data_IF_760083677980
#
_entry.id   IF_760083677980
#
_cell.length_a   1.000
_cell.length_b   1.000
_cell.length_c   1.000
_cell.angle_alpha   90.00
_cell.angle_beta   90.00
_cell.angle_gamma   90.00
#
_symmetry.space_group_name_H-M   'P 1'
#
loop_
_entity.id
_entity.type
_entity.pdbx_description
1 polymer ?
#
# COMPACT_ATOMS: atom_id res chain seq x y z
N UNK A 1 -47.70 3.43 -45.54
CA UNK A 1 -46.88 3.40 -44.21
C UNK A 1 -47.24 4.94 -43.70
N UNK A 2 -48.01 5.23 -42.73
CA UNK A 2 -48.58 6.26 -41.91
C UNK A 2 -47.46 7.39 -41.60
N UNK A 3 -48.13 8.29 -41.89
CA UNK A 3 -47.47 9.89 -41.61
C UNK A 3 -46.30 9.70 -40.45
N UNK A 4 -47.25 9.06 -39.64
CA UNK A 4 -46.49 9.00 -38.08
C UNK A 4 -45.69 8.12 -37.91
N UNK A 5 -45.74 6.90 -39.11
CA UNK A 5 -44.62 5.58 -38.49
C UNK A 5 -43.44 6.15 -39.08
N UNK A 6 -43.57 7.05 -40.51
CA UNK A 6 -42.19 8.03 -41.20
C UNK A 6 -41.35 8.87 -40.37
N UNK A 7 -42.53 9.43 -39.44
CA UNK A 7 -41.62 10.58 -38.12
C UNK A 7 -40.57 9.90 -36.82
N UNK A 8 -41.57 8.65 -36.48
CA UNK A 8 -41.46 8.04 -35.36
C UNK A 8 -40.05 7.02 -36.04
N UNK A 9 -39.93 6.64 -37.18
CA UNK A 9 -38.84 5.95 -37.57
C UNK A 9 -37.63 6.95 -37.86
N UNK A 10 -37.50 8.02 -38.68
CA UNK A 10 -36.65 9.08 -38.06
C UNK A 10 -36.07 9.55 -36.94
N UNK A 11 -36.88 9.45 -36.03
CA UNK A 11 -36.63 10.16 -34.68
C UNK A 11 -36.13 8.45 -33.96
N UNK A 12 -36.27 7.45 -34.56
CA UNK A 12 -35.49 6.42 -33.48
C UNK A 12 -34.80 6.26 -34.58
N UNK A 13 -34.37 6.61 -35.69
CA UNK A 13 -32.68 6.64 -36.20
C UNK A 13 -31.84 7.58 -36.23
N UNK A 14 -32.45 8.78 -35.46
CA UNK A 14 -32.13 9.93 -34.99
C UNK A 14 -31.14 9.45 -33.54
N UNK A 15 -31.79 9.30 -32.67
CA UNK A 15 -31.77 8.27 -31.55
C UNK A 15 -30.53 7.42 -31.62
N UNK A 16 -30.54 6.20 -32.60
CA UNK A 16 -29.46 5.62 -32.51
C UNK A 16 -28.14 6.22 -33.20
N UNK A 17 -28.20 7.20 -34.10
CA UNK A 17 -27.37 7.59 -34.56
C UNK A 17 -26.36 8.19 -33.31
N UNK A 18 -27.02 9.14 -32.67
CA UNK A 18 -26.74 9.49 -31.16
C UNK A 18 -26.29 8.91 -30.55
N UNK A 19 -26.58 7.64 -29.94
CA UNK A 19 -26.23 7.06 -29.49
C UNK A 19 -24.70 6.06 -30.03
N UNK A 20 -24.64 5.79 -30.90
CA UNK A 20 -23.55 5.51 -31.92
C UNK A 20 -22.23 6.10 -31.46
N UNK A 21 -22.70 7.52 -31.45
CA UNK A 21 -21.94 8.64 -31.81
C UNK A 21 -21.24 8.85 -30.14
N UNK A 22 -21.95 8.56 -28.88
CA UNK A 22 -21.93 9.09 -27.87
C UNK A 22 -20.80 7.81 -27.57
N UNK A 23 -21.26 6.60 -27.85
CA UNK A 23 -20.46 5.22 -27.81
C UNK A 23 -19.50 5.64 -27.99
N UNK A 24 -19.43 5.87 -29.31
CA UNK A 24 -17.07 5.68 -30.03
C UNK A 24 -16.65 7.09 -29.34
N UNK A 25 -17.41 8.17 -28.60
CA UNK A 25 -16.78 9.12 -27.45
C UNK A 25 -16.53 8.40 -26.55
N UNK A 26 -17.57 7.56 -26.19
CA UNK A 26 -17.18 7.03 -24.63
C UNK A 26 -16.00 5.97 -24.48
N UNK A 27 -15.99 5.25 -25.45
CA UNK A 27 -15.41 3.84 -25.75
C UNK A 27 -14.11 4.16 -26.49
N UNK A 28 -12.79 3.50 -25.85
CA UNK A 28 -11.35 3.86 -26.46
C UNK A 28 -11.00 1.89 -26.87
N UNK A 29 -10.24 1.75 -27.40
CA UNK A 29 -9.15 0.58 -27.55
C UNK A 29 -8.32 0.54 -25.97
N UNK A 30 -8.34 -0.73 -26.57
CA UNK A 30 -7.00 -1.33 -25.09
C UNK A 30 -5.78 -1.01 -26.01
N UNK A 31 -4.85 -0.20 -24.91
CA UNK A 31 -3.79 0.19 -25.84
C UNK A 31 -2.79 -0.70 -25.09
N UNK A 32 -1.89 -1.52 -26.02
CA UNK A 32 -1.06 -1.95 -25.76
C UNK A 32 0.35 -2.43 -26.52
N UNK A 33 0.13 -0.69 -27.01
CA UNK A 33 1.97 -0.29 -27.20
C UNK A 33 2.91 -0.33 -26.23
N UNK A 34 4.28 -1.13 -26.56
CA UNK A 34 5.38 -1.27 -25.66
C UNK A 34 5.59 -0.28 -24.89
N UNK A 35 5.45 -0.73 -23.53
CA UNK A 35 5.89 0.68 -22.66
C UNK A 35 7.01 1.48 -22.54
N UNK A 36 7.87 0.63 -23.35
CA UNK A 36 9.44 1.21 -23.18
C UNK A 36 9.84 2.46 -24.75
N UNK A 37 8.71 2.60 -25.38
CA UNK A 37 8.09 3.09 -27.04
C UNK A 37 7.55 4.20 -26.23
N UNK A 38 7.26 4.28 -24.64
CA UNK A 38 6.31 5.52 -24.74
C UNK A 38 6.64 6.87 -23.92
N UNK A 39 6.18 7.99 -24.34
CA UNK A 39 6.61 9.32 -23.42
C UNK A 39 6.72 8.94 -22.05
N UNK A 40 5.63 8.51 -21.40
CA UNK A 40 5.77 8.66 -19.78
C UNK A 40 6.91 7.73 -19.25
N UNK A 41 7.45 6.20 -20.14
CA UNK A 41 8.99 5.62 -19.59
C UNK A 41 9.97 6.06 -19.77
N UNK A 42 10.15 7.13 -20.96
CA UNK A 42 11.37 8.05 -20.90
C UNK A 42 11.15 9.41 -20.27
N UNK A 43 10.35 9.89 -19.59
CA UNK A 43 10.16 10.69 -18.57
C UNK A 43 10.66 10.07 -17.06
N UNK A 44 10.15 8.86 -17.23
CA UNK A 44 10.12 8.19 -15.70
C UNK A 44 11.10 7.73 -15.20
N UNK A 45 12.36 7.31 -16.86
CA UNK A 45 13.71 6.98 -16.61
C UNK A 45 14.69 8.22 -15.82
N UNK A 46 14.16 8.89 -17.19
CA UNK A 46 14.51 10.57 -16.57
C UNK A 46 14.68 10.80 -15.41
N UNK A 47 13.46 10.97 -14.64
CA UNK A 47 13.34 10.94 -13.26
C UNK A 47 14.00 10.36 -12.41
N UNK A 48 13.86 9.07 -12.34
CA UNK A 48 14.60 8.14 -11.58
C UNK A 48 16.38 8.61 -11.48
N UNK A 49 16.81 8.60 -12.64
CA UNK A 49 18.54 9.09 -12.91
C UNK A 49 18.69 10.04 -12.03
N UNK A 50 17.74 11.65 -12.32
CA UNK A 50 17.83 12.38 -11.72
C UNK A 50 17.83 12.37 -10.61
N UNK A 51 16.94 11.58 -9.52
CA UNK A 51 16.82 11.20 -8.27
C UNK A 51 17.68 10.29 -7.98
N UNK A 52 18.74 9.66 -8.58
CA UNK A 52 19.74 8.79 -8.09
C UNK A 52 20.81 9.39 -8.16
N UNK A 53 20.88 11.03 -8.66
CA UNK A 53 21.72 11.84 -8.72
C UNK A 53 21.94 12.39 -7.41
N UNK A 54 20.63 12.57 -7.26
CA UNK A 54 20.35 13.80 -5.90
C UNK A 54 19.90 12.98 -4.67
N UNK A 55 20.52 11.26 -4.86
CA UNK A 55 20.15 10.42 -3.36
C UNK A 55 20.79 10.84 -1.87
N UNK A 56 19.76 10.47 -1.05
CA UNK A 56 20.93 10.56 0.24
C UNK A 56 21.42 9.68 0.87
N UNK A 57 22.56 10.09 0.89
CA UNK A 57 23.84 8.76 1.17
C UNK A 57 24.27 9.32 2.53
N UNK A 58 24.31 8.17 3.44
CA UNK A 58 25.01 8.50 4.65
C UNK A 58 25.68 6.99 5.69
N UNK A 59 26.33 7.27 6.51
CA UNK A 59 27.25 6.07 7.41
C UNK A 59 28.02 6.68 8.17
N UNK A 60 27.15 5.70 9.26
CA UNK A 60 27.57 6.27 10.65
C UNK A 60 27.03 5.64 11.72
N UNK A 61 26.85 6.51 13.09
CA UNK A 61 25.76 5.59 14.24
C UNK A 61 24.35 6.02 14.15
N UNK A 62 23.41 4.82 13.94
CA UNK A 62 22.35 4.64 13.76
C UNK A 62 21.64 5.63 15.61
N UNK A 63 20.83 6.86 14.95
CA UNK A 63 19.68 6.93 16.02
C UNK A 63 18.63 6.42 15.60
N UNK A 64 17.35 5.91 16.42
CA UNK A 64 15.74 5.50 16.34
C UNK A 64 15.29 5.96 17.00
N UNK A 65 13.87 6.56 17.06
CA UNK A 65 13.02 6.78 17.29
C UNK A 65 11.63 6.66 17.21
N UNK A 66 10.40 6.38 18.48
CA UNK A 66 9.36 5.25 18.82
C UNK A 66 8.11 5.97 18.39
N UNK A 67 7.19 5.89 17.94
CA UNK A 67 6.09 6.73 18.27
C UNK A 67 4.81 5.76 17.78
N UNK A 68 3.47 5.66 18.23
CA UNK A 68 2.27 5.13 18.60
C UNK A 68 1.32 5.93 18.35
N UNK A 69 0.03 5.92 18.04
CA UNK A 69 -1.37 6.89 18.10
C UNK A 69 -1.98 6.23 17.81
N UNK A 70 -3.70 6.44 18.87
CA UNK A 70 -4.73 5.62 18.29
C UNK A 70 -5.32 6.36 17.60
N UNK A 71 -5.36 5.53 16.34
CA UNK A 71 -6.68 6.11 15.39
C UNK A 71 -8.07 5.24 15.29
N UNK A 72 -8.51 4.33 15.93
CA UNK A 72 -10.00 4.45 16.29
C UNK A 72 -10.94 5.36 16.54
N UNK A 73 -11.75 5.57 15.28
CA UNK A 73 -12.56 6.38 15.60
C UNK A 73 -13.91 5.74 17.03
N UNK A 74 -13.93 6.83 17.49
CA UNK A 74 -15.06 6.98 18.63
C UNK A 74 -16.22 6.82 18.23
N UNK A 75 -16.92 5.81 18.38
CA UNK A 75 -18.82 6.30 17.73
C UNK A 75 -19.45 6.91 18.03
N UNK A 76 -20.34 7.83 18.05
CA UNK A 76 -20.89 8.54 18.42
C UNK A 76 -22.28 8.26 18.29
N UNK A 77 -24.12 8.39 18.80
CA UNK A 77 -24.88 8.51 18.78
C UNK A 77 -25.87 10.22 18.33
N UNK A 78 -24.87 11.07 19.20
CA UNK A 78 -25.39 12.65 18.98
C UNK A 78 -24.75 13.50 17.85
N UNK A 79 -24.02 14.39 18.49
CA UNK A 79 -23.87 15.46 17.04
C UNK A 79 -21.98 15.27 17.11
N UNK A 80 -21.53 14.52 15.87
CA UNK A 80 -19.68 14.45 16.40
C UNK A 80 -18.92 15.58 16.16
N UNK A 81 -18.05 15.17 17.14
CA UNK A 81 -16.61 16.16 17.25
C UNK A 81 -15.40 15.68 16.55
N UNK A 82 -15.22 16.04 15.03
CA UNK A 82 -14.27 15.20 14.60
C UNK A 82 -12.46 15.69 15.22
N UNK A 83 -12.64 16.72 16.27
CA UNK A 83 -11.27 17.42 16.89
C UNK A 83 -11.31 16.31 17.59
N UNK A 84 -11.86 15.86 18.82
CA UNK A 84 -12.02 14.89 19.69
C UNK A 84 -12.18 12.99 19.03
N UNK A 85 -12.29 13.24 17.43
CA UNK A 85 -12.42 11.63 17.18
C UNK A 85 -13.50 11.08 16.96
N UNK A 86 -14.54 11.92 17.50
CA UNK A 86 -16.15 11.46 17.20
C UNK A 86 -17.16 11.44 15.82
N UNK A 87 -17.57 10.16 15.87
CA UNK A 87 -17.54 9.96 14.52
C UNK A 87 -19.60 9.23 14.21
N UNK A 88 -20.18 9.35 13.37
CA UNK A 88 -21.46 8.68 13.34
C UNK A 88 -21.69 7.53 12.40
N UNK A 89 -20.81 7.45 11.19
CA UNK A 89 -21.10 6.83 10.03
C UNK A 89 -20.22 6.76 9.51
N UNK A 90 -18.67 6.40 9.39
CA UNK A 90 -17.65 5.89 8.91
C UNK A 90 -18.16 4.27 8.28
N UNK A 91 -17.59 4.51 7.02
CA UNK A 91 -17.81 3.01 6.65
C UNK A 91 -16.79 2.17 6.43
N UNK A 92 -16.54 0.63 6.70
CA UNK A 92 -15.23 0.40 6.79
C UNK A 92 -14.63 0.35 5.52
N UNK A 93 -13.63 0.70 5.07
CA UNK A 93 -12.90 0.17 3.39
C UNK A 93 -12.03 -0.85 3.43
N UNK A 94 -12.31 -1.26 1.47
CA UNK A 94 -11.42 -2.03 1.16
C UNK A 94 -12.68 -2.96 0.85
N UNK A 95 -13.90 -3.66 1.52
CA UNK A 95 -15.44 -4.17 1.26
C UNK A 95 -15.74 -2.95 0.41
N UNK A 96 -16.36 -2.98 -1.77
CA UNK A 96 -17.02 -2.42 -1.89
C UNK A 96 -18.34 -2.26 -1.31
N UNK A 97 -18.96 -3.15 -0.32
CA UNK A 97 -19.76 -3.50 -0.05
C UNK A 97 -19.92 -3.75 2.09
N UNK A 98 -18.78 -3.27 2.17
CA UNK A 98 -18.41 -3.08 3.37
C UNK A 98 -19.50 -1.98 4.13
N UNK A 99 -19.30 -2.54 5.65
CA UNK A 99 -20.47 -1.87 6.85
C UNK A 99 -20.20 -0.35 7.48
N UNK A 100 -20.96 0.33 7.60
CA UNK A 100 -20.77 1.29 8.43
C UNK A 100 -20.55 0.44 10.29
N UNK A 101 -19.48 1.32 10.81
CA UNK A 101 -18.79 0.42 11.70
C UNK A 101 -19.47 0.91 13.07
N UNK A 102 -19.74 -0.20 13.68
CA UNK A 102 -20.85 -0.01 15.00
C UNK A 102 -20.18 -0.46 16.59
N UNK A 103 -18.75 -0.73 16.12
CA UNK A 103 -18.50 -1.07 17.24
C UNK A 103 -16.79 -1.24 17.34
N UNK A 104 -16.26 -1.67 18.00
CA UNK A 104 -14.43 -1.68 18.13
C UNK A 104 -14.79 -3.37 18.86
N UNK A 105 -13.40 -4.18 17.91
CA UNK A 105 -13.46 -5.31 18.16
C UNK A 105 -11.62 -5.34 18.46
N UNK A 106 -11.25 -4.59 18.35
CA UNK A 106 -9.30 -4.83 18.44
C UNK A 106 -9.22 -2.68 18.30
N UNK A 107 -8.55 -2.37 19.43
CA UNK A 107 -8.14 -0.54 18.42
C UNK A 107 -7.06 -0.69 17.92
N UNK A 108 -7.24 -0.01 16.68
CA UNK A 108 -6.19 0.78 15.48
C UNK A 108 -5.57 1.84 15.90
N UNK A 109 -4.34 1.43 14.74
CA UNK A 109 -3.26 2.78 15.55
C UNK A 109 -2.54 2.80 14.15
N UNK A 110 -1.91 4.08 14.70
CA UNK A 110 -0.88 4.36 13.57
C UNK A 110 0.28 4.15 14.15
N UNK A 111 1.90 4.22 13.47
CA UNK A 111 3.06 3.82 14.46
C UNK A 111 3.59 4.35 13.19
N UNK A 112 4.72 4.76 13.82
CA UNK A 112 5.82 5.85 13.47
C UNK A 112 7.39 5.21 14.05
N UNK A 113 8.61 4.41 12.98
CA UNK A 113 10.25 4.81 13.25
C UNK A 113 10.66 5.71 12.75
N UNK A 114 11.59 6.63 13.37
CA UNK A 114 12.37 7.25 12.62
C UNK A 114 13.87 6.70 12.92
N UNK A 115 14.18 6.72 11.84
CA UNK A 115 16.05 6.42 11.46
C UNK A 115 16.20 7.55 10.85
N UNK A 116 18.24 7.82 11.52
CA UNK A 116 18.37 8.82 11.30
C UNK A 116 20.20 8.07 11.35
N UNK A 117 20.73 8.98 10.30
CA UNK A 117 22.47 8.46 10.75
C UNK A 117 22.84 9.87 9.61
N UNK A 118 23.73 10.55 10.36
CA UNK A 118 24.85 11.51 10.50
C UNK A 118 23.51 12.23 9.77
N UNK A 119 22.54 12.52 10.61
CA UNK A 119 21.34 14.16 10.08
C UNK A 119 20.67 13.66 8.98
N UNK A 120 20.78 12.52 8.10
CA UNK A 120 19.76 11.73 7.20
C UNK A 120 19.25 11.22 7.90
N UNK A 121 18.01 11.61 7.85
CA UNK A 121 16.62 11.08 8.36
C UNK A 121 15.66 10.85 7.24
N UNK A 122 14.89 9.40 7.31
CA UNK A 122 13.65 8.54 7.12
C UNK A 122 13.17 8.43 8.39
N UNK A 123 11.42 8.23 7.85
CA UNK A 123 10.57 8.27 8.79
C UNK A 123 9.68 7.07 7.96
N UNK A 124 9.62 5.74 8.75
CA UNK A 124 8.77 4.52 8.64
C UNK A 124 7.46 4.49 8.77
N UNK A 125 6.12 5.01 8.13
CA UNK A 125 5.05 5.27 8.99
C UNK A 125 3.88 4.01 8.38
N UNK A 126 3.26 3.69 9.11
CA UNK A 126 2.52 2.53 8.84
C UNK A 126 0.87 2.33 9.69
N UNK A 127 -0.06 2.08 9.40
CA UNK A 127 -1.27 1.91 9.90
C UNK A 127 -2.26 1.23 9.92
N UNK A 128 -2.72 0.86 10.82
CA UNK A 128 -4.02 -0.39 10.73
C UNK A 128 -5.36 0.39 9.86
N UNK A 129 -4.81 0.30 8.44
CA UNK A 129 -5.75 0.89 7.60
C UNK A 129 -5.92 -0.04 6.34
N UNK A 130 -6.83 0.06 4.94
CA UNK A 130 -6.49 -0.40 3.97
C UNK A 130 -5.20 0.10 2.87
N UNK A 131 -5.27 1.37 3.48
CA UNK A 131 -4.32 2.26 2.70
C UNK A 131 -4.07 3.45 3.28
N UNK A 132 -3.13 4.47 3.56
CA UNK A 132 -3.12 5.44 4.05
C UNK A 132 -3.89 6.09 2.58
N UNK A 133 -4.71 7.07 3.04
CA UNK A 133 -5.27 7.67 1.74
C UNK A 133 -4.33 8.94 1.25
N UNK A 134 -4.27 9.37 0.08
CA UNK A 134 -3.52 10.20 -0.45
C UNK A 134 -3.90 11.87 -0.24
N UNK A 135 -5.27 12.21 0.33
CA UNK A 135 -5.70 13.40 0.67
C UNK A 135 -4.85 13.68 2.37
N UNK A 136 -4.72 12.02 2.63
CA UNK A 136 -3.95 12.43 4.09
C UNK A 136 -2.72 12.80 4.18
N UNK A 137 -1.79 12.40 2.70
CA UNK A 137 -0.10 11.92 2.83
C UNK A 137 -0.28 13.88 2.63
N UNK A 138 -1.37 14.88 1.68
CA UNK A 138 -0.67 15.53 1.48
C UNK A 138 -1.29 16.56 2.49
N UNK A 139 -2.03 16.61 3.29
CA UNK A 139 -2.38 17.13 4.57
C UNK A 139 -1.32 17.15 5.61
N UNK A 140 -0.43 15.79 6.07
CA UNK A 140 0.32 15.69 6.61
C UNK A 140 1.52 15.88 6.25
N UNK A 141 2.14 16.33 4.77
CA UNK A 141 3.06 16.70 3.87
C UNK A 141 2.78 18.69 4.11
N UNK A 142 1.83 18.87 3.98
CA UNK A 142 1.71 20.49 4.18
C UNK A 142 1.97 20.98 5.75
N UNK A 143 1.27 20.16 7.00
CA UNK A 143 1.24 20.19 8.10
C UNK A 143 2.65 20.40 8.48
N UNK A 144 3.60 19.45 8.00
CA UNK A 144 5.09 18.86 8.39
C UNK A 144 6.44 19.66 7.56
N UNK A 145 5.31 20.93 6.70
CA UNK A 145 6.52 21.71 5.94
C UNK A 145 7.46 22.46 6.70
N UNK A 146 8.64 22.77 6.11
CA UNK A 146 9.64 22.99 7.04
C UNK A 146 10.21 21.99 8.08
N UNK A 147 9.83 20.95 8.44
CA UNK A 147 10.22 20.30 9.55
C UNK A 147 10.82 18.96 8.94
N UNK A 148 10.13 18.43 8.14
CA UNK A 148 10.39 16.87 7.36
C UNK A 148 9.78 16.92 5.89
N UNK A 149 10.79 16.52 4.77
CA UNK A 149 9.47 16.65 3.29
C UNK A 149 9.14 15.33 2.84
N UNK A 150 8.22 15.15 2.19
CA UNK A 150 7.74 14.02 1.64
C UNK A 150 8.64 12.93 1.08
N UNK A 151 9.69 12.99 0.94
CA UNK A 151 10.67 12.23 0.36
C UNK A 151 11.09 11.31 1.30
N UNK A 152 11.56 11.88 2.06
CA UNK A 152 11.71 10.95 3.90
C UNK A 152 10.49 10.21 4.55
N UNK A 153 9.20 10.75 3.93
CA UNK A 153 8.35 9.32 4.86
C UNK A 153 8.42 8.56 3.77
N UNK A 154 8.05 7.18 4.10
CA UNK A 154 7.79 6.29 4.18
C UNK A 154 6.69 5.47 4.42
N UNK A 155 5.37 5.93 4.00
CA UNK A 155 4.00 5.42 4.02
C UNK A 155 3.63 3.69 3.77
N UNK A 156 2.66 2.89 5.09
CA UNK A 156 2.22 1.76 4.29
C UNK A 156 1.25 1.82 5.03
N UNK A 157 0.61 0.23 4.94
CA UNK A 157 -0.29 -0.01 5.36
C UNK A 157 -0.65 -1.52 6.16
N UNK A 158 -1.25 -1.92 6.84
CA UNK A 158 -1.49 -3.30 7.23
C UNK A 158 -2.74 -3.90 5.94
N UNK A 159 -3.19 -3.14 5.33
CA UNK A 159 -4.23 -3.92 4.27
C UNK A 159 -5.49 -4.53 5.14
N UNK A 160 -5.57 -3.76 6.40
CA UNK A 160 -7.09 -4.45 7.37
C UNK A 160 -8.52 -3.62 6.08
N UNK A 161 -9.01 -4.65 5.97
CA UNK A 161 -10.51 -3.97 5.09
C UNK A 161 -11.67 -4.09 6.31
N UNK A 162 -11.42 -3.73 7.58
CA UNK A 162 -11.93 -3.68 8.70
C UNK A 162 -11.66 -2.44 9.39
N UNK A 163 -11.45 -1.32 8.65
CA UNK A 163 -10.71 -0.03 8.95
C UNK A 163 -11.21 1.20 8.51
N UNK A 164 -11.03 2.37 8.54
CA UNK A 164 -11.60 3.79 8.58
C UNK A 164 -11.60 3.91 6.89
N UNK A 165 -12.63 4.11 6.41
CA UNK A 165 -13.15 4.48 5.14
C UNK A 165 -13.55 6.10 5.25
N UNK A 166 -13.89 6.45 4.09
CA UNK A 166 -14.95 8.03 4.01
C UNK A 166 -13.72 8.90 3.32
N UNK A 167 -12.41 8.41 3.47
CA UNK A 167 -11.45 9.37 2.98
C UNK A 167 -11.47 9.97 1.65
N UNK A 168 -11.86 8.95 0.59
CA UNK A 168 -11.38 9.12 -0.59
C UNK A 168 -12.49 9.58 -1.50
N UNK A 169 -12.13 11.02 -2.58
CA UNK A 169 -13.49 11.65 -3.12
C UNK A 169 -14.15 10.59 -4.69
N UNK A 170 -15.07 11.27 -4.76
CA UNK A 170 -15.11 11.31 -6.15
C UNK A 170 -15.59 9.19 -5.98
N UNK A 171 -16.52 8.63 -7.55
CA UNK A 171 -17.27 7.87 -7.50
C UNK A 171 -16.85 6.50 -7.17
N UNK A 172 -15.06 6.23 -7.35
CA UNK A 172 -14.81 4.98 -7.22
C UNK A 172 -14.44 5.12 -5.55
N UNK A 173 -14.25 6.24 -5.10
CA UNK A 173 -14.01 6.49 -3.61
C UNK A 173 -14.67 6.28 -2.57
N UNK A 174 -15.79 6.56 -3.21
CA UNK A 174 -17.12 6.65 -2.54
C UNK A 174 -17.69 4.98 -2.40
N UNK A 175 -17.30 4.37 -3.60
CA UNK A 175 -17.47 3.21 -3.65
C UNK A 175 -16.94 2.03 -2.89
N UNK A 176 -15.21 2.69 -2.80
CA UNK A 176 -14.32 1.92 -2.09
C UNK A 176 -14.22 1.91 -0.15
N UNK A 177 -14.95 3.08 -0.31
CA UNK A 177 -14.92 3.63 1.54
C UNK A 177 -15.92 4.40 1.75
N UNK A 178 -16.87 4.93 1.12
CA UNK A 178 -18.35 5.43 1.60
C UNK A 178 -18.12 6.84 1.45
N UNK A 179 -19.34 7.42 1.84
CA UNK A 179 -19.32 9.46 1.25
C UNK A 179 -18.45 9.81 1.89
N UNK A 180 -17.86 10.70 1.05
CA UNK A 180 -16.39 11.37 1.09
C UNK A 180 -16.83 12.71 2.52
N UNK A 181 -15.96 12.42 3.54
CA UNK A 181 -15.44 13.06 4.71
C UNK A 181 -14.34 13.77 4.99
N UNK A 182 -14.06 15.18 4.71
CA UNK A 182 -13.15 16.08 4.59
C UNK A 182 -12.54 15.93 6.21
N UNK A 183 -13.56 16.03 7.01
CA UNK A 183 -12.92 16.25 8.29
C UNK A 183 -12.36 14.92 9.04
N UNK A 184 -12.69 13.85 8.45
CA UNK A 184 -12.16 12.51 8.68
C UNK A 184 -9.95 12.44 8.04
N UNK A 185 -10.45 12.97 7.09
CA UNK A 185 -9.10 13.37 6.39
C UNK A 185 -8.29 14.09 7.54
N UNK A 186 -8.76 15.44 7.96
CA UNK A 186 -8.16 16.42 8.79
C UNK A 186 -7.85 15.93 9.49
N UNK A 187 -8.74 14.94 10.37
CA UNK A 187 -8.38 14.56 11.96
C UNK A 187 -7.29 13.18 11.49
N UNK A 188 -7.13 12.25 10.89
CA UNK A 188 -6.13 11.56 10.68
C UNK A 188 -5.03 12.06 10.39
N UNK A 189 -4.87 13.22 9.61
CA UNK A 189 -4.06 14.28 9.02
C UNK A 189 -3.11 15.19 10.43
N UNK A 190 -3.89 15.00 11.05
CA UNK A 190 -3.27 16.15 12.62
C UNK A 190 -2.65 14.75 13.05
N UNK A 191 -3.08 13.68 13.28
CA UNK A 191 -3.39 12.42 14.29
C UNK A 191 -1.57 12.04 13.35
N UNK A 192 -1.60 11.80 12.62
CA UNK A 192 -0.31 10.99 11.29
C UNK A 192 0.89 12.47 11.55
N UNK A 193 0.62 13.55 11.66
CA UNK A 193 1.23 14.93 11.82
C UNK A 193 2.41 14.66 13.33
N UNK A 194 1.38 14.36 14.31
CA UNK A 194 1.53 14.32 15.64
C UNK A 194 2.55 12.83 15.57
N UNK A 195 1.74 12.28 15.09
CA UNK A 195 3.00 10.56 15.54
C UNK A 195 4.40 10.82 14.87
N UNK A 196 4.36 11.72 13.30
CA UNK A 196 5.75 11.50 12.97
C UNK A 196 6.61 12.46 13.59
N UNK A 197 5.96 13.55 14.35
CA UNK A 197 6.74 14.75 15.21
C UNK A 197 7.59 13.42 16.83
N UNK A 198 6.65 12.86 16.99
CA UNK A 198 6.71 12.54 18.16
C UNK A 198 7.88 11.17 18.11
N UNK A 199 7.76 10.73 17.38
CA UNK A 199 9.12 9.26 16.39
C UNK A 199 10.56 10.00 15.80
N UNK A 200 10.03 11.71 15.57
CA UNK A 200 11.44 12.51 15.62
C UNK A 200 11.58 12.65 16.96
N UNK A 201 11.15 13.13 17.64
CA UNK A 201 11.14 13.85 19.14
C UNK A 201 12.14 12.37 20.15
N UNK A 202 11.71 11.08 19.59
CA UNK A 202 12.03 9.84 20.99
C UNK A 202 13.40 9.22 20.14
N UNK A 203 14.35 9.96 19.28
CA UNK A 203 15.17 9.67 19.38
C UNK A 203 16.45 9.23 19.69
N UNK A 204 16.57 7.59 20.09
CA UNK A 204 18.01 7.87 20.68
C UNK A 204 19.16 6.74 19.85
N UNK A 205 20.48 6.53 20.38
CA UNK A 205 21.46 5.55 20.37
C UNK A 205 20.52 4.33 19.91
N UNK A 206 21.09 3.58 18.31
CA UNK A 206 19.86 2.28 18.49
C UNK A 206 20.90 1.52 17.33
N UNK A 207 20.92 0.27 17.61
CA UNK A 207 21.19 -0.79 16.64
C UNK A 207 20.11 -1.35 15.85
N UNK A 208 20.30 -1.77 14.33
CA UNK A 208 19.49 -2.53 13.63
C UNK A 208 20.32 -3.94 12.86
N UNK A 209 19.01 -4.59 12.63
CA UNK A 209 19.08 -5.68 12.20
C UNK A 209 17.83 -5.94 10.70
N UNK A 210 18.00 -7.04 10.32
CA UNK A 210 17.43 -7.28 9.23
C UNK A 210 16.98 -8.66 9.00
N UNK A 211 16.13 -9.64 8.91
CA UNK A 211 16.46 -11.06 8.36
C UNK A 211 15.07 -11.23 7.66
N UNK A 212 14.92 -12.61 7.26
CA UNK A 212 13.19 -13.29 7.40
C UNK A 212 13.20 -14.98 7.73
N UNK A 213 12.12 -15.21 7.99
CA UNK A 213 11.69 -17.01 8.08
C UNK A 213 10.33 -16.58 6.57
N UNK A 214 10.60 -17.90 6.45
CA UNK A 214 9.62 -18.92 5.14
C UNK A 214 8.46 -19.17 6.44
N UNK A 215 7.18 -18.59 5.86
CA UNK A 215 5.80 -19.47 6.64
C UNK A 215 4.96 -19.26 5.95
N UNK A 216 5.10 -21.02 4.59
CA UNK A 216 4.01 -21.39 3.53
C UNK A 216 2.89 -21.47 3.69
N UNK A 217 2.49 -21.88 5.12
CA UNK A 217 1.31 -22.50 5.98
C UNK A 217 0.23 -21.37 5.71
N UNK A 218 0.40 -20.32 5.76
CA UNK A 218 -0.20 -18.73 6.09
C UNK A 218 -0.67 -18.13 4.76
N UNK A 219 -0.27 -18.58 3.61
CA UNK A 219 -0.35 -17.51 2.63
C UNK A 219 -0.70 -18.86 1.20
N UNK A 220 -1.41 -18.23 0.22
CA UNK A 220 -1.78 -19.00 -0.85
C UNK A 220 -1.91 -17.99 -1.53
N UNK A 221 -1.59 -18.67 -3.56
CA UNK A 221 -1.89 -17.63 -4.60
C UNK A 221 -3.75 -17.62 -4.68
N UNK A 222 -4.32 -16.45 -5.06
CA UNK A 222 -5.59 -16.46 -5.24
C UNK A 222 -5.90 -16.38 -6.27
N UNK A 223 -4.91 -16.48 -7.14
CA UNK A 223 -5.47 -15.55 -8.99
C UNK A 223 -5.37 -17.51 -9.64
N UNK A 224 -4.28 -18.11 -9.08
CA UNK A 224 -3.95 -19.40 -9.99
C UNK A 224 -4.10 -20.42 -8.96
N UNK A 225 -4.40 -20.28 -7.52
CA UNK A 225 -4.73 -21.54 -6.66
C UNK A 225 -3.22 -21.97 -6.73
N UNK A 226 -3.05 -23.76 -6.19
CA UNK A 226 -2.41 -24.03 -5.81
C UNK A 226 -1.28 -24.41 -6.77
N UNK A 227 -1.17 -24.00 -7.97
CA UNK A 227 0.03 -23.96 -9.33
C UNK A 227 0.85 -22.44 -8.97
N UNK A 228 0.31 -21.58 -8.15
CA UNK A 228 0.46 -20.21 -8.24
C UNK A 228 2.06 -20.32 -7.45
N UNK A 229 3.15 -19.41 -7.65
CA UNK A 229 4.41 -19.37 -6.48
C UNK A 229 3.81 -18.47 -5.23
N UNK A 230 4.90 -18.88 -4.03
CA UNK A 230 3.83 -18.43 -3.36
C UNK A 230 5.22 -17.39 -2.62
N UNK A 231 4.75 -16.20 -2.43
CA UNK A 231 6.11 -15.07 -1.38
C UNK A 231 5.82 -15.41 0.07
N UNK A 232 5.92 -16.54 0.42
CA UNK A 232 5.84 -17.23 2.02
C UNK A 232 7.09 -16.82 2.75
N UNK A 233 8.34 -15.53 2.32
CA UNK A 233 9.10 -14.80 3.10
C UNK A 233 8.02 -13.89 4.37
N UNK A 234 8.18 -14.09 5.52
CA UNK A 234 8.00 -12.79 6.51
C UNK A 234 9.14 -12.45 6.77
N UNK A 235 9.06 -11.04 6.34
CA UNK A 235 10.60 -10.39 6.25
C UNK A 235 10.66 -9.39 7.55
N UNK A 236 12.20 -9.49 8.08
CA UNK A 236 11.47 -8.76 9.78
C UNK A 236 12.84 -7.26 9.93
N UNK A 237 12.76 -6.81 10.39
CA UNK A 237 13.20 -5.23 10.89
C UNK A 237 13.68 -5.19 12.22
N UNK A 238 14.63 -5.18 12.45
CA UNK A 238 14.44 -4.83 14.53
C UNK A 238 15.37 -3.68 14.71
N UNK A 239 15.13 -2.70 15.35
CA UNK A 239 15.83 -1.64 15.94
C UNK A 239 15.75 -1.53 17.29
N UNK A 240 17.09 -1.50 17.87
CA UNK A 240 16.72 -1.82 19.51
C UNK A 240 17.81 -0.42 19.91
N UNK A 241 16.92 0.56 21.06
CA UNK A 241 17.93 1.42 21.42
C UNK A 241 18.07 1.14 22.73
N UNK A 242 19.48 2.08 22.80
CA UNK A 242 20.35 1.54 23.81
C UNK A 242 19.62 1.95 25.19
N UNK A 243 18.52 1.97 25.66
CA UNK A 243 17.66 2.36 26.63
C UNK A 243 17.45 0.65 26.67
N UNK A 244 17.14 -0.11 25.35
CA UNK A 244 16.44 -1.46 25.87
C UNK A 244 15.22 -1.73 25.26
N UNK A 245 14.60 -0.55 24.88
CA UNK A 245 13.33 -0.56 23.81
C UNK A 245 13.39 -0.89 22.51
N UNK A 246 12.65 -1.32 21.90
CA UNK A 246 13.09 -2.28 20.81
C UNK A 246 11.79 -2.78 19.81
N UNK A 247 11.81 -1.74 18.76
CA UNK A 247 10.87 -1.43 17.75
C UNK A 247 11.01 -2.77 16.81
N UNK A 248 10.23 -3.66 15.94
CA UNK A 248 10.20 -4.46 15.13
C UNK A 248 8.62 -4.48 14.11
N UNK A 249 9.39 -4.96 12.60
CA UNK A 249 8.61 -4.50 11.47
C UNK A 249 8.82 -5.76 11.06
N UNK A 250 7.55 -6.38 10.93
CA UNK A 250 7.35 -7.47 9.90
C UNK A 250 6.72 -7.16 8.67
N UNK A 251 6.60 -7.43 7.79
CA UNK A 251 6.50 -7.65 6.12
C UNK A 251 5.81 -8.96 5.87
N UNK A 252 4.53 -8.96 5.21
CA UNK A 252 4.23 -10.03 4.50
C UNK A 252 3.38 -10.19 3.75
N UNK A 253 3.47 -10.94 2.55
CA UNK A 253 2.40 -11.27 1.41
C UNK A 253 1.19 -11.81 1.81
N UNK A 254 0.40 -12.19 2.47
CA UNK A 254 -0.72 -12.42 2.87
C UNK A 254 -1.92 -11.14 3.15
N UNK A 255 -2.62 -10.94 2.22
CA UNK A 255 -3.40 -10.03 2.23
C UNK A 255 -4.83 -10.51 3.47
N UNK A 256 -4.80 -9.06 4.52
CA UNK A 256 -5.78 -9.04 5.85
C UNK A 256 -6.94 -8.99 5.23
N UNK A 257 -7.51 -9.68 4.89
CA UNK A 257 -8.71 -10.52 4.52
C UNK A 257 -9.75 -11.36 5.61
N UNK A 258 -8.88 -11.77 6.56
CA UNK A 258 -9.69 -13.17 7.54
C UNK A 258 -11.33 -12.47 7.98
N UNK A 259 -11.94 -11.13 8.39
CA UNK A 259 -12.27 -10.53 8.55
C UNK A 259 -13.37 -10.31 7.46
N UNK A 260 -14.33 -10.89 6.86
CA UNK A 260 -15.15 -10.57 5.65
C UNK A 260 -16.48 -8.93 6.12
N UNK A 261 -17.07 -9.53 5.05
CA UNK A 261 -17.98 -8.35 4.65
C UNK A 261 -19.18 -8.25 5.66
N UNK A 262 -19.61 -8.91 6.42
CA UNK A 262 -20.69 -9.36 7.25
C UNK A 262 -19.83 -8.41 8.93
N UNK A 263 -18.80 -8.02 8.77
CA UNK A 263 -18.62 -7.31 9.94
C UNK A 263 -18.88 -6.14 10.17
N UNK A 264 -18.92 -5.43 11.44
CA UNK A 264 -19.47 -4.09 11.86
C UNK A 264 -18.60 -3.56 12.76
N UNK A 265 -17.74 -3.94 13.12
CA UNK A 265 -16.37 -3.96 14.08
C UNK A 265 -15.14 -3.45 13.61
N UNK A 266 -14.54 -2.27 13.83
CA UNK A 266 -13.06 -2.00 13.50
C UNK A 266 -12.27 -2.93 14.32
N UNK A 267 -10.90 -3.30 13.70
CA UNK A 267 -10.64 -4.67 13.90
C UNK A 267 -8.90 -4.18 13.05
N UNK A 268 -7.60 -4.63 14.06
CA UNK A 268 -6.43 -4.54 13.02
C UNK A 268 -6.38 -5.93 12.11
N UNK A 269 -7.73 -6.71 11.92
CA UNK A 269 -6.91 -8.36 11.73
C UNK A 269 -6.28 -8.96 12.20
N UNK A 270 -5.74 -10.33 11.57
CA UNK A 270 -4.52 -10.50 11.37
C UNK A 270 -2.95 -9.90 11.89
N UNK A 271 -2.47 -8.47 11.20
CA UNK A 271 -1.89 -7.69 11.59
C UNK A 271 -1.58 -7.52 12.93
N UNK A 272 -2.86 -6.70 13.19
CA UNK A 272 -3.54 -6.30 14.56
C UNK A 272 -2.61 -7.47 15.69
N UNK A 273 -3.15 -8.42 15.47
CA UNK A 273 -2.95 -10.15 16.49
C UNK A 273 -0.87 -10.27 16.36
N UNK A 274 -0.34 -10.33 15.59
CA UNK A 274 0.93 -10.57 14.93
C UNK A 274 1.56 -8.82 16.11
N UNK A 275 1.22 -7.64 15.90
CA UNK A 275 1.97 -6.60 16.82
C UNK A 275 1.60 -7.02 17.79
N UNK A 276 0.28 -6.89 18.43
CA UNK A 276 0.09 -7.08 20.16
C UNK A 276 0.56 -8.32 20.39
N UNK A 277 0.63 -9.35 19.89
CA UNK A 277 1.45 -10.68 20.46
C UNK A 277 3.08 -10.39 20.17
N UNK A 278 3.83 -9.99 19.40
CA UNK A 278 5.10 -9.49 19.66
C UNK A 278 5.58 -8.41 21.13
N UNK A 279 4.48 -7.00 20.74
CA UNK A 279 4.43 -6.46 22.19
C UNK A 279 3.94 -7.27 23.36
N UNK A 280 3.21 -8.05 23.60
CA UNK A 280 3.17 -8.90 24.77
C UNK A 280 4.09 -9.34 25.27
N UNK A 281 4.95 -9.81 24.26
CA UNK A 281 6.61 -10.37 24.10
C UNK A 281 7.88 -10.06 24.06
N UNK A 282 7.73 -8.43 24.59
CA UNK A 282 8.65 -7.92 25.10
C UNK A 282 9.25 -7.06 23.66
N UNK A 283 8.51 -6.66 22.66
CA UNK A 283 8.75 -5.81 21.76
C UNK A 283 7.87 -4.11 22.11
N UNK A 284 8.34 -3.38 22.46
CA UNK A 284 7.84 -2.37 22.43
C UNK A 284 7.00 -1.77 21.28
N UNK A 285 7.08 -1.88 20.27
CA UNK A 285 6.73 -1.27 19.34
C UNK A 285 6.93 -2.15 17.86
N UNK A 286 5.50 -2.84 17.61
CA UNK A 286 5.26 -3.87 16.95
C UNK A 286 4.28 -3.50 15.69
N UNK A 287 5.10 -3.15 14.20
CA UNK A 287 4.35 -2.94 12.80
C UNK A 287 4.59 -4.00 12.22
N UNK A 288 3.24 -3.41 11.18
CA UNK A 288 3.27 -4.86 9.95
C UNK A 288 2.92 -3.78 8.92
N UNK A 289 3.41 -3.93 7.97
CA UNK A 289 3.44 -3.40 6.62
C UNK A 289 2.58 -4.70 5.47
N UNK A 290 1.81 -4.26 4.49
CA UNK A 290 1.73 -5.68 3.86
C UNK A 290 2.62 -5.50 2.90
N UNK A 291 2.91 -6.96 2.55
CA UNK A 291 4.24 -7.22 1.65
C UNK A 291 3.16 -6.78 -0.15
N UNK A 292 3.72 -7.94 -0.89
CA UNK A 292 3.57 -8.36 -1.92
C UNK A 292 1.74 -8.42 -2.26
N UNK A 293 1.03 -8.07 -1.51
CA UNK A 293 -0.59 -8.95 -1.45
C UNK A 293 -1.49 -8.87 -2.79
N UNK A 294 -0.72 -8.78 -3.47
CA UNK A 294 -1.65 -8.47 -5.10
C UNK A 294 -1.90 -9.98 -5.50
N UNK A 295 -1.09 -10.58 -5.42
CA UNK A 295 -2.03 -11.93 -5.78
C UNK A 295 -2.34 -13.06 -4.98
N UNK A 296 -1.74 -12.72 -3.83
CA UNK A 296 -2.37 -13.78 -2.61
C UNK A 296 -2.83 -12.96 -1.17
N UNK A 297 -3.72 -14.16 -0.37
CA UNK A 297 -4.50 -14.32 0.23
C UNK A 297 -4.07 -14.91 1.42
N UNK A 298 -4.70 -14.86 2.66
CA UNK A 298 -4.02 -15.79 4.15
C UNK A 298 -4.99 -16.99 3.82
N UNK A 299 -3.78 -17.88 4.75
CA UNK A 299 -4.76 -19.57 4.78
C UNK A 299 -4.44 -19.23 6.35
N UNK A 300 -5.18 -20.12 7.32
CA UNK A 300 -4.86 -20.50 8.52
C UNK A 300 -5.99 -21.19 9.35
N UNK A 301 -6.06 -21.78 10.12
CA UNK A 301 -7.02 -22.64 11.10
C UNK A 301 -8.29 -21.48 11.68
N UNK A 302 -9.33 -22.25 12.18
CA UNK A 302 -10.19 -21.25 12.56
C UNK A 302 -10.87 -20.23 11.77
N UNK A 303 -12.15 -20.00 12.18
CA UNK A 303 -13.30 -18.95 11.77
C UNK A 303 -13.07 -17.85 12.03
N UNK A 304 -13.15 -16.39 11.35
CA UNK A 304 -12.96 -14.87 12.08
C UNK A 304 -11.89 -14.34 12.82
N UNK A 305 -12.53 -13.92 13.75
CA UNK A 305 -11.32 -13.45 14.76
C UNK A 305 -10.78 -14.60 15.45
N UNK A 306 -11.00 -16.09 15.17
CA UNK A 306 -10.20 -17.30 15.95
C UNK A 306 -9.31 -17.25 14.91
N UNK A 307 -9.43 -17.38 13.48
CA UNK A 307 -8.54 -17.46 12.30
C UNK A 307 -7.74 -16.12 12.33
N UNK A 308 -8.36 -14.68 12.53
CA UNK A 308 -7.31 -13.32 12.24
C UNK A 308 -5.93 -13.92 13.90
N UNK A 309 -6.33 -14.55 14.61
CA UNK A 309 -5.44 -14.72 15.47
C UNK A 309 -4.81 -15.96 15.45
N UNK A 310 -5.63 -16.94 15.12
CA UNK A 310 -4.24 -17.87 14.48
C UNK A 310 -3.15 -17.74 13.69
N UNK A 311 -3.29 -17.03 12.20
CA UNK A 311 -2.60 -16.24 12.12
C UNK A 311 -1.52 -15.36 12.25
N UNK A 312 -1.99 -14.25 12.77
CA UNK A 312 -1.01 -13.11 13.54
C UNK A 312 -0.56 -14.17 14.68
N UNK A 313 -0.68 -14.71 15.68
CA UNK A 313 0.10 -15.03 16.91
C UNK A 313 1.22 -16.26 16.03
N UNK A 314 0.74 -16.79 14.82
CA UNK A 314 1.51 -17.96 14.32
C UNK A 314 2.48 -16.87 13.49
N UNK A 315 2.37 -15.98 12.92
CA UNK A 315 3.11 -15.26 12.05
C UNK A 315 4.12 -14.69 13.07
N UNK A 316 3.95 -13.79 14.48
CA UNK A 316 4.16 -13.71 15.20
C UNK A 316 5.42 -14.72 16.41
N UNK A 317 4.98 -15.78 16.36
CA UNK A 317 5.64 -16.68 16.88
C UNK A 317 6.95 -16.76 16.27
N UNK A 318 6.82 -17.06 14.45
CA UNK A 318 8.07 -17.35 13.69
C UNK A 318 8.72 -16.34 13.36
N UNK A 319 8.30 -14.60 14.10
CA UNK A 319 9.09 -13.82 14.08
C UNK A 319 10.21 -13.75 15.16
N UNK A 320 9.45 -13.98 16.68
CA UNK A 320 10.48 -14.27 17.90
C UNK A 320 11.37 -15.08 17.66
N UNK A 321 11.20 -16.03 16.71
CA UNK A 321 12.31 -16.97 16.39
C UNK A 321 13.34 -16.53 15.11
N UNK A 322 12.96 -16.12 14.69
CA UNK A 322 14.17 -15.38 13.70
C UNK A 322 14.90 -14.03 14.70
N UNK A 323 14.08 -13.15 14.88
CA UNK A 323 14.67 -12.21 15.98
C UNK A 323 15.34 -12.33 17.10
N UNK A 324 15.46 -14.01 17.58
CA UNK A 324 16.39 -14.30 18.84
C UNK A 324 17.53 -14.34 18.51
N UNK A 325 17.73 -14.38 16.71
CA UNK A 325 19.34 -14.63 16.20
C UNK A 325 19.48 -13.31 15.51
N UNK A 326 19.14 -12.31 15.23
CA UNK A 326 19.66 -11.17 14.12
C UNK A 326 20.65 -10.78 15.21
N UNK A 327 21.53 -10.71 14.42
CA UNK A 327 22.90 -10.03 14.88
C UNK A 327 22.61 -7.93 14.39
N UNK A 328 22.65 -7.63 15.94
CA UNK A 328 22.01 -5.76 15.53
C UNK A 328 23.82 -5.20 15.57
N UNK A 329 23.68 -3.98 14.36
CA UNK A 329 24.85 -3.38 14.05
C UNK A 329 24.81 -1.65 14.42
N UNK A 330 25.55 -1.32 15.46
CA UNK A 330 24.99 -0.13 15.84
C UNK A 330 25.47 1.38 14.46
N UNK A 331 26.44 0.99 13.61
CA UNK A 331 26.89 1.51 12.54
C UNK A 331 25.74 1.09 11.28
N UNK A 332 25.28 2.03 10.64
CA UNK A 332 24.58 1.98 9.52
C UNK A 332 24.89 2.61 8.49
N UNK A 333 25.08 1.70 7.38
CA UNK A 333 24.93 2.52 5.57
C UNK A 333 23.79 2.71 5.36
N UNK A 334 23.08 3.71 5.20
CA UNK A 334 21.45 4.46 4.68
C UNK A 334 21.87 4.95 3.23
N UNK A 335 20.94 4.31 2.40
CA UNK A 335 20.53 4.99 0.78
C UNK A 335 19.52 5.62 0.79
N UNK A 336 18.95 6.53 0.81
CA UNK A 336 17.57 6.64 0.25
C UNK A 336 17.40 7.39 -0.97
N UNK A 337 16.35 7.24 -2.04
CA UNK A 337 15.81 7.52 -3.13
C UNK A 337 14.50 7.63 -3.46
N UNK A 338 13.85 8.87 -3.64
CA UNK A 338 12.71 8.94 -3.92
C UNK A 338 12.46 9.53 -5.42
N UNK A 339 12.13 8.97 -6.31
CA UNK A 339 11.51 9.43 -7.58
C UNK A 339 10.00 9.47 -7.88
N UNK A 340 9.23 10.20 -8.58
CA UNK A 340 8.27 10.47 -9.54
C UNK A 340 8.31 9.59 -10.73
N UNK A 341 7.15 9.09 -11.13
CA UNK A 341 6.61 7.99 -11.68
C UNK A 341 5.54 7.96 -12.91
N UNK A 342 5.70 8.73 -13.97
CA UNK A 342 4.18 8.68 -14.79
C UNK A 342 3.72 7.01 -15.04
N UNK A 343 2.61 7.09 -15.32
CA UNK A 343 1.52 6.54 -15.59
C UNK A 343 0.96 6.20 -16.77
N UNK A 344 0.41 5.00 -17.02
CA UNK A 344 -0.23 4.97 -18.47
C UNK A 344 -1.51 5.52 -18.27
N UNK A 345 -1.65 6.06 -19.63
CA UNK A 345 -4.11 6.49 -19.49
C UNK A 345 -4.61 5.27 -18.92
N UNK A 346 -5.53 6.03 -18.00
CA UNK A 346 -6.44 5.11 -17.23
C UNK A 346 -7.19 4.18 -18.76
N UNK A 347 -7.20 2.78 -18.21
CA UNK A 347 -7.28 1.38 -19.34
C UNK A 347 -8.48 0.79 -18.43
N UNK A 348 -9.38 1.54 -17.27
CA UNK A 348 -10.27 0.59 -16.46
C UNK A 348 -11.96 0.52 -16.80
N UNK A 349 -12.87 -0.29 -16.13
CA UNK A 349 -14.24 -0.12 -16.84
C UNK A 349 -13.79 -0.89 -18.32
N UNK A 350 -13.76 -2.25 -18.44
CA UNK A 350 -13.71 -3.10 -19.92
C UNK A 350 -15.20 -2.91 -20.21
N UNK A 351 -15.21 -2.89 -21.29
CA UNK A 351 -16.77 -3.35 -22.31
C UNK A 351 -16.44 -5.00 -23.32
N UNK A 352 -15.33 -4.51 -23.37
CA UNK A 352 -14.88 -6.28 -24.01
C UNK A 352 -13.01 -6.38 -23.83
N UNK A 353 -12.78 -7.36 -24.38
CA UNK A 353 -11.07 -7.60 -24.35
C UNK A 353 -10.74 -6.87 -25.38
N UNK A 354 -11.35 -5.89 -25.94
CA UNK A 354 -10.63 -4.89 -26.59
C UNK A 354 -11.11 -3.25 -26.53
N UNK A 355 -12.26 -3.39 -25.77
CA UNK A 355 -12.81 -1.91 -25.70
C UNK A 355 -13.12 -1.86 -24.15
N UNK A 356 -12.81 -0.29 -23.86
CA UNK A 356 -13.09 -0.02 -22.53
C UNK A 356 -13.31 1.66 -22.38
N UNK A 357 -13.78 2.03 -21.49
CA UNK A 357 -14.35 3.36 -21.17
C UNK A 357 -12.88 4.11 -21.54
N UNK A 358 -13.25 5.70 -21.96
CA UNK A 358 -12.50 6.59 -22.54
C UNK A 358 -11.88 6.96 -21.65
N UNK A 359 -10.07 7.11 -21.49
CA UNK A 359 -9.29 7.70 -20.59
C UNK A 359 -10.19 8.82 -19.79
N UNK A 360 -10.78 9.61 -20.81
CA UNK A 360 -11.30 11.30 -20.13
C UNK A 360 -12.44 10.83 -19.38
N UNK A 361 -13.84 9.99 -19.74
CA UNK A 361 -14.65 9.47 -18.60
C UNK A 361 -14.29 8.89 -17.65
N UNK A 362 -12.99 7.91 -17.88
CA UNK A 362 -13.09 7.36 -16.47
C UNK A 362 -11.72 8.36 -15.69
N UNK A 363 -11.47 9.13 -15.89
CA UNK A 363 -10.46 10.25 -14.83
C UNK A 363 -11.82 10.93 -14.40
N UNK A 364 -12.80 11.17 -14.85
CA UNK A 364 -14.19 12.12 -13.87
C UNK A 364 -14.61 11.02 -12.74
N UNK A 365 -14.07 9.71 -13.07
CA UNK A 365 -14.91 8.61 -11.60
C UNK A 365 -13.93 8.32 -10.81
N UNK A 366 -12.52 8.29 -10.94
CA UNK A 366 -11.33 8.03 -10.37
C UNK A 366 -11.09 9.73 -9.33
N UNK A 367 -10.73 9.24 -8.04
CA UNK A 367 -9.66 10.68 -7.12
C UNK A 367 -9.08 10.96 -8.09
N UNK A 368 -8.65 12.58 -7.88
CA UNK A 368 -7.21 12.91 -8.86
C UNK A 368 -6.26 12.61 -8.09
N UNK A 369 -5.28 12.11 -8.79
CA UNK A 369 -3.79 11.71 -8.67
C UNK A 369 -2.87 12.81 -8.43
N UNK A 370 -2.17 12.54 -7.54
CA UNK A 370 -0.89 13.42 -7.76
C UNK A 370 0.24 12.88 -8.46
N UNK A 371 1.07 13.40 -8.36
CA UNK A 371 2.67 12.63 -9.55
C UNK A 371 3.17 11.53 -8.49
N UNK A 372 2.80 10.18 -8.66
CA UNK A 372 3.33 9.17 -8.32
C UNK A 372 4.55 8.83 -7.90
N UNK A 373 4.71 8.82 -6.09
CA UNK A 373 6.16 8.57 -5.53
C UNK A 373 6.12 7.06 -5.67
N UNK A 374 7.54 6.67 -6.15
CA UNK A 374 8.33 5.45 -5.88
C UNK A 374 9.51 5.74 -4.74
N UNK A 375 9.79 4.79 -4.00
CA UNK A 375 10.80 5.40 -2.66
C UNK A 375 11.65 3.76 -2.83
N UNK A 376 13.04 4.01 -2.60
CA UNK A 376 13.98 3.30 -2.43
C UNK A 376 14.74 3.58 -0.97
N UNK A 377 14.75 2.32 -0.36
CA UNK A 377 15.34 2.88 0.81
C UNK A 377 16.90 1.60 1.07
N UNK A 378 18.08 1.77 1.23
CA UNK A 378 18.99 0.84 1.82
C UNK A 378 19.34 1.03 3.30
N UNK A 379 19.20 -0.13 3.87
CA UNK A 379 20.05 -0.24 5.19
C UNK A 379 20.82 -1.06 5.41
N UNK A 380 21.95 -1.03 5.36
CA UNK A 380 23.47 -2.05 5.45
C UNK A 380 22.97 -2.90 4.38
N UNK A 381 22.71 -4.19 4.52
CA UNK A 381 22.21 -5.37 3.55
C UNK A 381 20.50 -5.16 3.09
N UNK A 382 19.80 -4.24 4.06
CA UNK A 382 18.25 -4.45 3.63
C UNK A 382 18.12 -3.28 2.74
N UNK A 383 17.43 -3.83 1.25
CA UNK A 383 16.49 -3.29 0.73
C UNK A 383 15.01 -3.03 0.68
N UNK A 384 14.59 -2.00 1.01
CA UNK A 384 13.50 -1.67 1.00
C UNK A 384 13.19 -0.91 -0.68
N UNK A 385 11.44 -1.57 -0.81
CA UNK A 385 11.30 -1.02 -1.97
C UNK A 385 9.69 -0.16 -1.46
N UNK A 386 9.08 0.60 -1.41
CA UNK A 386 7.95 0.92 -0.83
C UNK A 386 7.23 1.49 -2.41
N UNK A 387 5.97 0.83 -2.35
CA UNK A 387 5.41 1.36 -3.59
C UNK A 387 3.95 1.68 -3.35
N UNK A 388 3.39 2.76 -4.22
CA UNK A 388 1.91 3.35 -4.11
C UNK A 388 0.86 2.36 -4.87
N UNK A 389 0.97 0.97 -4.77
CA UNK A 389 -0.13 -0.14 -5.64
C UNK A 389 0.45 -1.47 -4.64
N UNK A 390 -0.63 -2.35 -5.12
CA UNK A 390 -0.96 -3.98 -4.63
C UNK A 390 -0.12 -4.75 -5.63
N UNK A 391 0.66 -4.95 -5.59
CA UNK A 391 2.35 -5.31 -5.97
C UNK A 391 1.51 -7.24 -5.93
N UNK A 392 2.05 -8.02 -7.28
CA UNK A 392 1.55 -9.67 -7.29
C UNK A 392 2.78 -10.35 -6.46
N UNK A 393 2.85 -11.35 -5.71
CA UNK A 393 3.56 -11.95 -4.92
C UNK A 393 4.11 -12.52 -5.93
N UNK A 394 4.12 -13.16 -6.86
CA UNK A 394 5.02 -13.90 -8.11
C UNK A 394 5.83 -12.54 -8.82
N UNK A 395 5.74 -11.06 -9.15
CA UNK A 395 6.74 -10.48 -9.19
C UNK A 395 7.25 -10.30 -8.42
N UNK A 396 7.09 -10.15 -6.55
CA UNK A 396 7.52 -9.81 -5.58
C UNK A 396 8.46 -10.70 -5.39
N UNK A 397 8.64 -12.28 -5.74
CA UNK A 397 9.29 -12.98 -5.61
C UNK A 397 10.50 -13.06 -6.83
N UNK A 398 10.18 -12.57 -8.12
CA UNK A 398 11.65 -12.59 -8.41
C UNK A 398 12.61 -11.21 -8.37
N UNK A 399 12.10 -10.05 -8.03
CA UNK A 399 13.07 -9.24 -7.49
C UNK A 399 13.69 -9.60 -6.04
N UNK A 400 12.66 -10.16 -5.24
CA UNK A 400 13.31 -11.05 -3.71
C UNK A 400 14.20 -11.85 -4.15
N UNK A 401 14.22 -12.82 -4.76
CA UNK A 401 15.44 -13.92 -5.40
C UNK A 401 16.26 -13.18 -5.91
N UNK A 402 16.19 -12.37 -6.97
CA UNK A 402 17.85 -12.02 -7.10
C UNK A 402 18.05 -10.97 -6.18
N UNK A 403 18.16 -10.21 -5.43
CA UNK A 403 18.33 -9.69 -4.27
C UNK A 403 18.94 -10.38 -3.53
N UNK A 404 18.16 -11.94 -2.98
CA UNK A 404 19.47 -12.33 -2.04
C UNK A 404 20.00 -13.39 -2.81
N UNK A 405 20.27 -13.70 -3.86
CA UNK A 405 21.20 -14.43 -4.38
C UNK A 405 22.59 -13.31 -4.25
N UNK A 406 22.38 -11.77 -4.31
CA UNK A 406 23.33 -10.75 -4.13
C UNK A 406 23.59 -10.67 -2.66
N UNK A 407 23.17 -11.34 -1.65
CA UNK A 407 23.55 -11.31 -0.16
C UNK A 407 22.67 -10.17 0.68
N UNK A 408 21.25 -9.71 0.03
CA UNK A 408 20.77 -9.19 0.36
C UNK A 408 19.10 -9.50 0.97
N UNK A 409 18.78 -8.93 2.23
CA UNK A 409 17.64 -8.99 2.68
C UNK A 409 16.62 -7.88 1.89
N UNK A 410 15.43 -8.41 1.50
CA UNK A 410 14.60 -7.23 1.28
C UNK A 410 13.24 -7.26 1.91
N UNK A 411 12.60 -5.92 1.68
CA UNK A 411 10.98 -5.72 1.76
C UNK A 411 10.41 -4.97 0.14
N UNK A 412 9.49 -5.18 0.00
CA UNK A 412 8.44 -4.90 -0.99
C UNK A 412 7.24 -4.35 -0.22
N UNK A 413 7.41 -3.40 -0.15
CA UNK A 413 6.09 -2.86 0.60
C UNK A 413 5.05 -2.24 -0.34
N UNK A 414 3.40 -2.62 -0.19
CA UNK A 414 2.70 -1.83 -0.92
C UNK A 414 1.78 -0.56 0.02
N UNK A 415 1.07 -0.12 -0.54
CA UNK A 415 0.58 1.49 -0.16
C UNK A 415 1.73 2.52 0.48
N UNK A 416 2.21 2.93 -0.33
CA UNK A 416 3.56 4.10 0.08
C UNK A 416 2.71 5.43 -0.31
N UNK A 417 1.29 5.58 0.19
CA UNK A 417 0.75 7.12 0.97
C UNK A 417 -0.24 7.44 -0.76
N UNK A 418 -0.14 6.73 -1.61
CA UNK A 418 -0.68 6.74 -2.72
C UNK A 418 -1.65 5.41 -3.59
N UNK A 419 -2.36 4.80 -4.09
CA UNK A 419 -2.63 3.89 -4.59
C UNK A 419 -3.02 3.64 -5.83
N UNK A 420 -2.45 2.86 -7.08
CA UNK A 420 -2.62 2.76 -8.48
C UNK A 420 -3.61 1.42 -8.63
N UNK A 421 -3.87 0.56 -7.75
CA UNK A 421 -4.77 -0.69 -7.89
C UNK A 421 -3.85 -1.84 -7.97
N UNK A 422 -4.34 -2.84 -8.50
CA UNK A 422 -3.71 -3.80 -8.87
C UNK A 422 -2.65 -4.20 -9.53
N UNK A 423 -1.25 -4.67 -9.74
CA UNK A 423 -0.50 -4.92 -10.55
C UNK A 423 -0.01 -6.45 -10.32
N UNK A 424 -0.31 -7.02 -11.74
CA UNK A 424 0.01 -8.34 -11.43
C UNK A 424 0.70 -8.50 -13.05
N UNK A 425 1.33 -10.20 -12.76
CA UNK A 425 2.12 -10.62 -14.05
C UNK A 425 0.75 -10.12 -15.55
N UNK A 426 1.57 -9.24 -16.86
CA UNK A 426 0.81 -9.33 -17.83
C UNK A 426 0.04 -10.67 -18.32
N UNK A 427 1.28 -11.93 -17.86
CA UNK A 427 -0.20 -12.93 -18.75
C UNK A 427 -1.34 -13.50 -17.95
N UNK A 428 -1.52 -12.74 -16.71
CA UNK A 428 -2.96 -12.70 -16.02
C UNK A 428 -3.62 -11.36 -16.45
N UNK A 429 -3.05 -10.52 -17.26
CA UNK A 429 -4.16 -9.82 -17.39
C UNK A 429 -5.30 -9.83 -18.58
N UNK A 430 -5.68 -10.82 -18.83
CA UNK A 430 -7.34 -11.39 -19.60
C UNK A 430 -7.88 -12.62 -18.65
N UNK A 431 -7.24 -12.96 -17.80
CA UNK A 431 -8.05 -14.22 -16.53
C UNK A 431 -9.53 -12.77 -16.06
N UNK A 432 -9.98 -13.33 -16.36
CA UNK A 432 -11.19 -13.13 -15.69
C UNK A 432 -11.51 -12.98 -13.83
N UNK A 433 -10.75 -12.11 -13.45
CA UNK A 433 -9.88 -11.98 -12.19
C UNK A 433 -10.69 -10.81 -11.58
N UNK A 434 -10.68 -10.84 -10.10
CA UNK A 434 -10.66 -9.03 -9.48
C UNK A 434 -9.64 -8.30 -10.14
N UNK A 435 -8.55 -8.84 -10.08
CA UNK A 435 -7.34 -8.20 -10.04
C UNK A 435 -7.10 -7.63 -11.23
N UNK A 436 -7.22 -8.44 -12.17
CA UNK A 436 -6.93 -8.05 -13.48
C UNK A 436 -8.08 -7.48 -14.51
N UNK A 437 -9.34 -7.46 -14.13
CA UNK A 437 -10.23 -6.71 -14.77
C UNK A 437 -11.04 -5.46 -14.03
N UNK A 438 -11.27 -5.88 -12.38
CA UNK A 438 -11.73 -4.96 -11.79
C UNK A 438 -10.70 -4.16 -10.90
N UNK A 439 -9.98 -4.35 -11.03
CA UNK A 439 -8.98 -3.46 -10.61
C UNK A 439 -7.00 -3.54 -11.04
N UNK A 440 -7.39 -3.77 -12.30
CA UNK A 440 -6.30 -3.75 -13.02
C UNK A 440 -6.93 -2.36 -13.79
N UNK A 441 -6.04 -1.38 -13.59
CA UNK A 441 -6.59 0.08 -14.19
C UNK A 441 -5.68 0.92 -15.39
N UNK A 442 -4.55 -0.22 -15.69
CA UNK A 442 -3.49 0.86 -16.48
C UNK A 442 -3.06 -0.24 -17.86
N UNK A 443 -3.81 -1.38 -18.01
CA UNK A 443 -3.58 -2.06 -18.72
C UNK A 443 -2.51 -3.15 -18.92
N UNK A 444 -2.21 -4.33 -19.84
CA UNK A 444 -1.52 -5.32 -19.69
C UNK A 444 -0.15 -4.57 -19.72
N UNK A 445 0.39 -3.57 -19.94
CA UNK A 445 1.96 -3.31 -19.90
C UNK A 445 2.12 -2.29 -18.64
N UNK A 446 1.58 -2.80 -17.48
CA UNK A 446 1.36 -1.88 -15.95
C UNK A 446 2.30 -2.62 -15.50
N UNK A 447 2.33 -3.46 -15.13
CA UNK A 447 3.38 -4.87 -14.71
C UNK A 447 4.23 -4.73 -14.60
N UNK A 448 4.97 -5.24 -16.02
CA UNK A 448 6.29 -5.48 -16.41
C UNK A 448 7.03 -4.02 -16.63
N UNK A 449 6.35 -2.74 -16.69
CA UNK A 449 6.87 -1.69 -16.59
C UNK A 449 7.14 -1.24 -15.28
N UNK A 450 6.42 -1.59 -14.22
CA UNK A 450 6.42 -0.65 -12.75
C UNK A 450 7.54 -1.99 -12.14
N UNK A 451 7.48 -3.20 -12.79
CA UNK A 451 8.85 -4.47 -11.89
C UNK A 451 9.98 -3.69 -12.64
N UNK A 452 10.11 -3.60 -13.83
CA UNK A 452 11.52 -3.14 -14.69
C UNK A 452 12.33 -1.70 -13.70
N UNK A 453 10.68 -0.85 -13.13
CA UNK A 453 11.55 0.33 -12.26
C UNK A 453 12.09 -0.13 -11.12
N UNK A 454 11.61 -1.49 -10.45
CA UNK A 454 11.52 -1.87 -9.51
C UNK A 454 13.24 -2.76 -8.97
N UNK A 455 13.26 -3.13 -10.21
CA UNK A 455 14.92 -3.82 -10.79
C UNK A 455 15.68 -2.76 -10.95
N UNK A 456 15.34 -1.77 -11.80
CA UNK A 456 16.36 -0.50 -11.42
C UNK A 456 16.91 0.37 -10.62
N UNK A 457 15.61 0.66 -9.45
CA UNK A 457 15.62 1.14 -8.29
C UNK A 457 16.68 0.07 -7.18
N UNK A 458 16.44 -0.93 -7.13
CA UNK A 458 16.69 -1.81 -6.50
C UNK A 458 18.68 -2.45 -7.02
N UNK A 459 19.10 -1.60 -8.62
CA UNK A 459 20.16 -1.96 -9.10
C UNK A 459 21.25 -0.86 -8.37
N UNK A 460 20.28 0.41 -8.35
CA UNK A 460 20.69 1.81 -8.30
C UNK A 460 21.34 1.91 -6.33
N UNK A 461 20.09 1.01 -5.89
CA UNK A 461 20.65 1.05 -4.56
C UNK A 461 21.66 0.09 -3.86
N UNK A 462 21.54 -1.24 -4.90
CA UNK A 462 22.93 -2.55 -4.74
C UNK A 462 24.25 -1.96 -5.60
N UNK A 463 24.56 -1.53 -6.32
CA UNK A 463 25.19 -0.88 -7.06
C UNK A 463 25.52 -2.19 -8.12
N UNK A 464 24.54 -2.90 -7.82
CA UNK A 464 24.64 -4.27 -8.68
C UNK A 464 23.66 -4.57 -9.96
N UNK A 465 23.75 -5.47 -10.93
CA UNK A 465 22.90 -6.10 -12.17
C UNK A 465 22.37 -7.01 -11.77
N UNK A 466 20.66 -7.07 -11.07
CA UNK A 466 19.77 -8.12 -10.76
C UNK A 466 19.30 -8.82 -12.18
#
# INVERSE_FOLDING_TARGET
>A
MGKWLKVLLKFVGALIVLLVVLFFFATSTIDTTPYFETEYYRNTIQNIEEAVKNKTEAKGPLLAGFARTNITPKIVSGTPDPTKGEFNNIKMAGYGSGKIATGVHDSIFAKAIAVEVNKETVVLINADLVAIPEDVVIQVTENLKGKIARKQLYFGATHTHSSIGNCMPGYVGKGFGGEYQPEVVEWLGQKFSALILQALADKQPAQFSSGYIKVPNLVRNRIIGESGRLNDKLDLLSFMQENGRKATIGAFSAHATVIGTDNELYTGDYPGYFQRHLEENGVELAMFFAGTVGSHSNKGLGEKFDKAKYIGETLADSARSALNKMKYLPNVDLTAISSEIEIPKLQFLYISDRLRLSPYLGSKLMPKTNPIQVQGLKLNNLIWLALPYELSGEYGLDLKNALELQGYNSVLSSFNGQYLGYIVPQKYYYFDTYEARLMGWYGPSMGDYLMELNFKMANELTHSKL
#
